data_IF_008777632194
#
_entry.id   IF_008777632194
#
_cell.length_a   1.000
_cell.length_b   1.000
_cell.length_c   1.000
_cell.angle_alpha   90.00
_cell.angle_beta   90.00
_cell.angle_gamma   90.00
#
_symmetry.space_group_name_H-M   'P 1'
#
loop_
_entity.id
_entity.type
_entity.pdbx_description
1 polymer ?
#
# COMPACT_ATOMS: atom_id res chain seq x y z
N UNK A 1 7.85 -4.84 -3.87
CA UNK A 1 7.07 -3.49 -4.07
C UNK A 1 7.40 -2.15 -2.81
N UNK A 2 7.97 -1.37 -2.70
CA UNK A 2 7.54 -0.50 -1.55
C UNK A 2 5.93 -0.03 -1.63
N UNK A 3 5.39 1.06 -0.96
CA UNK A 3 4.21 1.78 -1.07
C UNK A 3 3.90 2.47 0.30
N UNK A 4 3.60 3.57 -0.48
CA UNK A 4 2.93 4.77 0.38
C UNK A 4 1.34 5.35 -0.04
N UNK A 5 0.92 5.77 1.16
CA UNK A 5 -0.67 6.54 0.79
C UNK A 5 -1.07 7.44 1.75
N UNK A 6 -1.49 8.79 1.21
CA UNK A 6 -1.67 9.66 1.96
C UNK A 6 -3.02 10.19 1.28
N UNK A 7 -3.88 10.87 2.40
CA UNK A 7 -5.49 11.30 2.41
C UNK A 7 -5.49 13.01 2.67
N UNK A 8 -6.04 13.45 2.20
CA UNK A 8 -6.12 14.57 2.74
C UNK A 8 -7.10 14.62 4.25
N UNK A 9 -7.03 15.71 5.16
CA UNK A 9 -7.29 15.26 6.59
C UNK A 9 -9.43 15.62 6.30
N UNK A 10 -9.96 16.19 5.60
CA UNK A 10 -11.10 16.58 5.04
C UNK A 10 -12.04 15.15 4.86
N UNK A 11 -11.12 14.40 4.04
CA UNK A 11 -11.84 13.09 3.26
C UNK A 11 -11.06 11.98 4.59
N UNK A 12 -10.45 11.89 5.46
CA UNK A 12 -10.19 11.04 6.18
C UNK A 12 -11.71 9.68 6.58
N UNK A 13 -11.79 8.65 6.64
CA UNK A 13 -12.59 7.89 6.84
C UNK A 13 -13.83 7.90 5.73
N UNK A 14 -13.62 8.13 4.94
CA UNK A 14 -14.13 8.20 3.35
C UNK A 14 -14.01 6.88 2.77
N UNK A 15 -12.85 5.76 3.11
CA UNK A 15 -12.53 4.89 2.45
C UNK A 15 -11.77 5.69 1.36
N UNK A 16 -11.43 6.33 1.44
CA UNK A 16 -10.79 6.60 0.07
C UNK A 16 -9.07 6.15 0.00
N UNK A 17 -8.55 5.77 1.27
CA UNK A 17 -7.25 5.14 1.31
C UNK A 17 -7.05 3.38 0.84
N UNK A 18 -8.41 3.03 1.44
CA UNK A 18 -8.53 1.60 1.35
C UNK A 18 -8.68 1.13 -0.24
N UNK A 19 -9.79 2.21 -1.07
CA UNK A 19 -10.04 1.97 -1.98
C UNK A 19 -8.57 2.10 -3.07
N UNK A 20 -7.53 3.38 -2.77
CA UNK A 20 -6.28 3.22 -3.09
C UNK A 20 -5.51 2.56 -3.35
N UNK A 21 -5.54 1.83 -2.14
CA UNK A 21 -5.06 0.23 -1.87
C UNK A 21 -5.31 -1.07 -2.84
N UNK A 22 -6.92 -1.35 -3.01
CA UNK A 22 -7.42 -1.94 -3.70
C UNK A 22 -7.03 -2.03 -4.81
N UNK A 23 -7.12 -0.52 -5.76
CA UNK A 23 -6.38 -0.51 -7.14
C UNK A 23 -5.04 -0.91 -7.22
N UNK A 24 -4.53 -0.22 -6.37
CA UNK A 24 -2.88 -0.12 -6.01
C UNK A 24 -2.20 -2.00 -6.10
N UNK A 25 -3.37 -3.02 -5.54
CA UNK A 25 -2.53 -4.21 -5.09
C UNK A 25 -3.27 -5.15 -6.00
N UNK A 26 -4.17 -4.96 -7.28
CA UNK A 26 -4.43 -5.57 -8.31
C UNK A 26 -4.04 -4.83 -8.85
N UNK A 27 -3.27 -3.22 -9.22
CA UNK A 27 -2.35 -3.29 -10.39
C UNK A 27 -0.66 -4.16 -10.40
N UNK A 28 -0.81 -4.08 -8.94
CA UNK A 28 0.67 -5.20 -8.67
C UNK A 28 0.85 -6.01 -9.03
N UNK A 29 -0.54 -6.93 -8.68
CA UNK A 29 -0.75 -8.21 -9.30
C UNK A 29 -0.26 -8.61 -10.43
N UNK A 30 -1.55 -7.40 -11.56
CA UNK A 30 -1.13 -7.90 -13.06
C UNK A 30 0.33 -7.61 -13.51
N UNK A 31 0.70 -6.65 -12.40
CA UNK A 31 2.58 -6.55 -13.17
C UNK A 31 2.85 -7.85 -12.68
N UNK A 32 3.03 -8.37 -12.29
CA UNK A 32 3.54 -9.68 -10.86
C UNK A 32 4.21 -9.51 -9.96
N UNK A 33 3.81 -8.40 -9.17
CA UNK A 33 4.70 -8.42 -8.19
C UNK A 33 3.58 -9.32 -6.63
N UNK A 34 5.11 -9.93 -5.96
CA UNK A 34 4.49 -11.03 -4.72
C UNK A 34 4.50 -10.18 -3.69
N UNK A 35 5.27 -8.93 -3.19
CA UNK A 35 5.23 -8.25 -1.58
C UNK A 35 4.84 -6.64 -1.77
N UNK A 36 3.62 -6.73 -1.15
CA UNK A 36 3.74 -4.70 -0.98
C UNK A 36 4.36 -4.81 0.44
N UNK A 37 5.54 -3.80 0.89
CA UNK A 37 5.74 -3.58 1.43
C UNK A 37 5.36 -2.59 2.52
N UNK A 38 5.12 -1.42 3.40
CA UNK A 38 4.81 -0.33 3.91
C UNK A 38 5.72 0.29 5.51
N UNK A 39 6.03 1.33 5.24
CA UNK A 39 6.87 1.90 6.51
C UNK A 39 5.55 2.74 6.85
N UNK A 40 5.63 2.62 8.36
CA UNK A 40 4.61 3.52 9.14
C UNK A 40 5.46 4.28 10.75
N UNK A 41 5.71 5.54 10.84
CA UNK A 41 5.50 6.01 12.32
C UNK A 41 4.96 5.65 13.38
N UNK A 42 5.39 4.99 14.19
CA UNK A 42 4.68 4.57 15.79
C UNK A 42 3.77 4.99 16.15
N UNK A 43 3.87 6.64 16.02
CA UNK A 43 3.46 7.68 16.43
C UNK A 43 1.60 7.91 15.64
N UNK A 44 1.50 7.26 14.95
CA UNK A 44 0.28 7.50 13.99
C UNK A 44 0.12 6.06 13.74
N UNK A 45 -1.21 5.87 15.15
CA UNK A 45 -2.47 4.87 15.40
C UNK A 45 -3.28 4.59 13.81
N UNK A 46 -3.83 5.79 13.26
CA UNK A 46 -4.87 5.51 12.41
C UNK A 46 -4.07 5.05 11.34
N UNK A 47 -2.55 4.96 11.05
CA UNK A 47 -1.74 4.56 9.64
C UNK A 47 -2.01 3.05 10.11
N UNK A 48 -1.20 2.72 11.34
CA UNK A 48 -0.65 0.93 12.07
C UNK A 48 -2.40 0.60 11.87
N UNK A 49 -3.19 1.05 12.30
CA UNK A 49 -4.89 0.34 12.33
C UNK A 49 -5.54 0.04 10.51
N UNK A 50 -5.01 1.06 9.91
CA UNK A 50 -5.30 1.00 8.87
C UNK A 50 -4.73 -0.21 8.13
N UNK A 51 -3.38 -0.48 7.97
CA UNK A 51 -2.54 -1.43 7.40
C UNK A 51 -2.52 -2.36 7.86
N UNK A 52 -3.42 -2.65 9.45
CA UNK A 52 -3.64 -4.11 9.66
C UNK A 52 -4.91 -4.50 9.45
N UNK A 53 -5.99 -3.24 8.92
CA UNK A 53 -7.02 -3.95 8.49
C UNK A 53 -7.21 -4.11 7.18
N UNK A 54 -6.23 -3.38 6.31
CA UNK A 54 -5.50 -4.11 4.89
C UNK A 54 -5.05 -5.15 4.77
N UNK A 55 -4.53 -5.97 5.52
CA UNK A 55 -4.26 -7.42 5.95
C UNK A 55 -2.63 -7.67 5.80
N UNK A 56 -2.00 -6.40 6.17
CA UNK A 56 -0.57 -6.38 6.33
C UNK A 56 0.09 -7.38 7.55
N UNK A 57 0.77 -7.49 7.76
CA UNK A 57 1.91 -8.43 8.70
C UNK A 57 2.89 -7.34 9.15
N UNK A 58 3.53 -7.49 10.22
CA UNK A 58 4.53 -6.68 10.81
C UNK A 58 5.34 -7.40 10.50
N UNK A 59 6.64 -6.69 9.80
CA UNK A 59 7.72 -7.46 9.49
C UNK A 59 9.22 -7.04 10.53
N UNK A 60 8.84 -5.65 10.98
CA UNK A 60 10.30 -5.28 11.76
C UNK A 60 10.11 -4.04 12.28
N UNK A 61 10.85 -3.09 13.56
CA UNK A 61 10.55 -2.10 13.57
C UNK A 61 12.07 -1.32 13.81
N UNK A 62 12.69 -0.28 13.26
CA UNK A 62 13.67 0.92 13.23
C UNK A 62 13.51 1.50 14.13
N UNK A 63 14.16 1.15 15.10
CA UNK A 63 14.40 2.38 16.98
C UNK A 63 14.84 3.43 16.41
N UNK A 64 14.85 4.54 16.97
CA UNK A 64 15.25 5.37 16.92
C UNK A 64 15.76 6.14 15.50
N UNK A 65 14.62 5.78 14.50
CA UNK A 65 15.08 6.29 13.16
C UNK A 65 15.46 7.70 12.72
N UNK A 66 14.22 8.34 12.57
CA UNK A 66 14.03 10.11 12.28
C UNK A 66 14.13 10.54 13.77
N UNK A 67 15.14 11.98 13.69
CA UNK A 67 14.66 12.99 14.93
C UNK A 67 13.63 14.47 14.33
N UNK A 68 12.60 14.23 14.55
CA UNK A 68 11.68 15.63 14.39
C UNK A 68 11.04 16.26 15.33
N UNK A 69 10.55 17.37 16.17
CA UNK A 69 10.20 18.06 16.80
C UNK A 69 10.60 17.97 18.27
N UNK A 70 11.47 17.76 18.60
CA UNK A 70 12.67 17.36 19.72
C UNK A 70 12.63 15.74 20.07
N UNK A 71 12.16 14.78 19.10
CA UNK A 71 11.76 13.21 19.83
C UNK A 71 12.36 12.50 18.59
N UNK A 72 13.15 11.18 19.17
CA UNK A 72 13.41 10.20 18.19
C UNK A 72 12.12 9.47 18.04
N UNK A 73 11.96 8.91 16.39
CA UNK A 73 10.82 7.97 16.28
C UNK A 73 11.03 6.81 15.65
N UNK A 74 10.06 5.53 15.89
CA UNK A 74 10.49 4.72 15.67
C UNK A 74 9.52 4.49 14.04
N UNK A 75 10.54 3.60 12.77
CA UNK A 75 9.63 3.02 11.55
C UNK A 75 9.08 1.40 12.19
N UNK A 76 8.02 1.30 12.04
CA UNK A 76 7.52 -0.29 11.83
C UNK A 76 6.94 -0.45 10.42
N UNK A 77 8.17 -1.19 9.88
CA UNK A 77 7.64 -1.78 8.43
C UNK A 77 6.75 -3.39 8.81
N UNK A 78 6.00 -3.10 7.30
CA UNK A 78 5.06 -3.98 7.26
C UNK A 78 4.73 -4.88 5.77
N UNK A 79 4.37 -6.06 6.11
CA UNK A 79 4.50 -6.62 4.75
C UNK A 79 3.20 -7.07 4.61
N UNK A 80 2.60 -7.31 2.84
CA UNK A 80 1.74 -7.86 2.57
C UNK A 80 1.90 -8.82 1.70
N UNK A 81 1.67 -10.03 1.54
CA UNK A 81 1.86 -10.70 -0.20
C UNK A 81 0.83 -11.22 -1.03
N UNK A 82 0.87 -10.26 -1.92
CA UNK A 82 -0.31 -10.28 -2.91
C UNK A 82 -0.45 -11.34 -3.56
N UNK A 83 0.42 -12.41 -4.04
CA UNK A 83 0.20 -14.13 -4.13
C UNK A 83 1.37 -15.11 -3.94
N UNK A 84 1.34 -15.79 -4.03
CA UNK A 84 1.85 -17.10 -3.59
C UNK A 84 3.36 -17.28 -4.01
N UNK A 85 4.43 -17.36 -3.23
CA UNK A 85 5.77 -17.72 -4.21
C UNK A 85 6.19 -18.54 -5.05
N UNK A 86 6.77 -18.35 -5.56
CA UNK A 86 7.45 -19.08 -7.16
C UNK A 86 8.78 -18.94 -6.87
N UNK A 87 9.24 -20.44 -7.35
CA UNK A 87 11.17 -19.97 -7.82
C UNK A 87 11.48 -19.92 -8.93
N UNK A 88 10.70 -19.42 -9.59
CA UNK A 88 10.94 -19.06 -11.12
C UNK A 88 10.08 -17.79 -11.38
N UNK A 89 10.28 -16.80 -10.91
CA UNK A 89 8.65 -15.92 -11.26
C UNK A 89 9.10 -14.84 -12.67
N UNK A 90 8.57 -14.64 -13.47
CA UNK A 90 9.08 -13.86 -14.79
C UNK A 90 9.09 -12.60 -14.07
N UNK A 91 9.97 -11.46 -14.73
CA UNK A 91 10.07 -10.68 -14.27
C UNK A 91 9.07 -9.47 -14.52
N UNK A 92 8.86 -8.75 -13.42
CA UNK A 92 7.39 -7.73 -13.37
C UNK A 92 7.03 -6.70 -14.76
N UNK A 93 6.02 -6.88 -15.43
CA UNK A 93 5.98 -5.79 -16.29
C UNK A 93 5.89 -4.56 -15.83
N UNK A 94 6.21 -3.98 -16.63
CA UNK A 94 6.46 -2.06 -16.37
C UNK A 94 4.81 -1.34 -16.84
N UNK A 95 4.12 -0.57 -15.61
CA UNK A 95 2.89 -0.23 -15.30
C UNK A 95 2.66 0.48 -17.32
N UNK A 96 3.53 1.18 -18.03
CA UNK A 96 3.79 1.86 -19.22
C UNK A 96 2.96 0.63 -20.47
N UNK A 97 3.51 -0.90 -20.15
CA UNK A 97 3.54 -1.91 -21.00
C UNK A 97 1.87 -2.42 -20.63
N UNK A 98 1.22 -1.95 -19.32
CA UNK A 98 -0.08 -2.08 -19.20
C UNK A 98 -1.09 -0.99 -19.66
N UNK A 99 -0.18 0.15 -20.03
CA UNK A 99 -1.50 1.05 -20.18
C UNK A 99 -2.39 1.61 -21.60
N UNK A 100 -3.82 1.60 -21.34
CA UNK A 100 -4.69 1.02 -22.36
C UNK A 100 -4.81 -0.49 -22.70
N UNK A 101 -4.66 -1.32 -22.04
CA UNK A 101 -5.40 -2.86 -21.42
C UNK A 101 -6.47 -2.44 -20.83
N UNK A 102 -7.57 -3.73 -20.76
CA UNK A 102 -8.93 -3.57 -20.35
C UNK A 102 -8.70 -3.99 -18.76
N UNK A 103 -7.60 -4.75 -18.33
CA UNK A 103 -6.96 -5.48 -17.33
C UNK A 103 -6.49 -4.65 -16.73
N UNK A 104 -6.02 -3.40 -17.08
CA UNK A 104 -5.66 -2.27 -15.78
C UNK A 104 -6.78 -1.50 -15.29
N UNK A 105 -7.94 -0.69 -17.00
CA UNK A 105 -8.62 -0.12 -16.38
C UNK A 105 -9.61 -1.05 -15.19
N UNK A 106 -9.23 -2.53 -15.42
CA UNK A 106 -10.45 -3.18 -14.11
C UNK A 106 -9.85 -3.50 -12.71
N UNK A 107 -8.17 -3.57 -12.74
CA UNK A 107 -7.49 -3.19 -11.77
C UNK A 107 -7.71 -1.79 -11.02
N UNK A 108 -7.79 -0.55 -12.03
CA UNK A 108 -7.90 1.05 -11.61
C UNK A 108 -9.28 1.33 -10.65
N UNK A 109 -10.45 0.42 -11.38
CA UNK A 109 -11.68 0.73 -10.79
C UNK A 109 -12.14 -0.32 -9.73
N UNK A 110 -11.06 -1.06 -9.47
CA UNK A 110 -11.37 -2.29 -8.42
C UNK A 110 -11.85 -1.45 -6.74
N UNK A 111 -10.68 -0.50 -6.85
CA UNK A 111 -10.75 0.59 -5.60
C UNK A 111 -11.68 1.70 -5.54
N UNK A 112 -12.48 1.64 -6.36
CA UNK A 112 -13.52 2.62 -6.89
C UNK A 112 -14.08 3.14 -5.63
N UNK A 113 -14.27 3.94 -5.51
CA UNK A 113 -14.75 4.56 -3.99
C UNK A 113 -15.85 6.09 -4.26
N UNK A 114 -16.92 6.26 -4.47
CA UNK A 114 -18.28 7.34 -4.68
C UNK A 114 -18.07 8.42 -3.40
N UNK A 115 -17.09 9.81 -3.36
CA UNK A 115 -17.02 10.48 -2.39
C UNK A 115 -17.89 11.48 -2.47
N UNK A 116 -19.11 11.66 -1.73
CA UNK A 116 -20.12 12.65 -1.80
C UNK A 116 -19.15 14.34 -1.02
N UNK A 117 -19.20 14.91 -1.82
CA UNK A 117 -18.46 16.24 -1.12
C UNK A 117 -19.30 17.47 -1.07
#
# INVERSE_FOLDING_TARGET
>A
MESSVYVSGEFHRAGIAKGLYNSLFETLRLQGFYNVYAGTTLLNPPSVGFHQAMGFEPVGTYRNVGYEQGKWHDVKWWNLALQPYTNDPEPPTSIGELEGTSELDDALVAGRVDVSV
#
